data_IF_983555911564
#
_entry.id   IF_983555911564
#
_cell.length_a   1.000
_cell.length_b   1.000
_cell.length_c   1.000
_cell.angle_alpha   90.00
_cell.angle_beta   90.00
_cell.angle_gamma   90.00
#
_symmetry.space_group_name_H-M   'P 1'
#
loop_
_entity.id
_entity.type
_entity.pdbx_description
1 polymer ?
#
# COMPACT_ATOMS: atom_id res chain seq x y z
N UNK A 1 -22.73 -5.02 0.17
CA UNK A 1 -22.60 -3.06 -0.24
C UNK A 1 -22.99 -3.47 -1.66
N UNK A 2 -23.92 -2.49 -1.52
CA UNK A 2 -24.60 -1.70 -3.19
C UNK A 2 -23.42 -1.19 -4.17
N UNK A 3 -23.77 -1.09 -5.40
CA UNK A 3 -22.99 -0.35 -6.30
C UNK A 3 -23.14 0.99 -5.79
N UNK A 4 -21.61 1.47 -6.16
CA UNK A 4 -21.57 3.06 -5.91
C UNK A 4 -22.39 3.74 -6.89
N UNK A 5 -22.89 3.70 -7.95
CA UNK A 5 -23.51 3.89 -9.39
C UNK A 5 -24.10 5.65 -8.80
N UNK A 6 -25.34 5.18 -8.79
CA UNK A 6 -25.83 6.80 -7.99
C UNK A 6 -25.31 7.35 -6.88
N UNK A 7 -24.10 6.82 -6.15
CA UNK A 7 -23.97 7.40 -4.43
C UNK A 7 -22.51 7.95 -5.16
N UNK A 8 -22.54 8.58 -6.38
CA UNK A 8 -21.21 9.05 -6.40
C UNK A 8 -21.64 10.43 -8.09
N UNK A 9 -22.55 10.16 -8.32
CA UNK A 9 -23.23 11.52 -9.44
C UNK A 9 -22.94 12.99 -8.13
N UNK A 10 -21.70 13.61 -8.87
CA UNK A 10 -21.14 14.94 -8.32
C UNK A 10 -22.35 15.82 -9.84
N UNK A 11 -23.06 16.63 -9.26
CA UNK A 11 -23.53 18.07 -10.26
C UNK A 11 -23.14 19.42 -9.60
N UNK A 12 -21.78 20.01 -10.66
CA UNK A 12 -21.03 21.13 -10.20
C UNK A 12 -22.18 22.63 -11.78
N UNK A 13 -23.00 23.11 -10.65
CA UNK A 13 -23.72 24.00 -11.64
C UNK A 13 -22.54 25.32 -11.00
N UNK A 14 -21.61 25.63 -12.11
CA UNK A 14 -20.76 26.85 -12.37
C UNK A 14 -20.88 27.92 -12.37
N UNK A 15 -22.18 28.60 -12.73
CA UNK A 15 -22.91 29.54 -13.14
C UNK A 15 -24.25 30.04 -12.26
N UNK A 16 -24.40 29.04 -12.25
CA UNK A 16 -25.90 29.18 -10.98
C UNK A 16 -26.80 28.79 -12.54
N UNK A 17 -27.30 28.59 -13.31
CA UNK A 17 -28.67 28.30 -14.32
C UNK A 17 -29.04 27.73 -13.92
N UNK A 18 -28.84 25.98 -12.87
CA UNK A 18 -29.73 25.43 -12.63
C UNK A 18 -30.60 25.47 -11.22
N UNK A 19 -29.50 26.32 -10.48
CA UNK A 19 -30.20 26.32 -9.14
C UNK A 19 -30.45 27.61 -8.71
N UNK A 20 -30.08 28.47 -9.77
CA UNK A 20 -30.54 29.98 -9.20
C UNK A 20 -29.15 30.87 -8.73
N UNK A 21 -28.33 30.09 -8.27
CA UNK A 21 -26.82 30.74 -8.03
C UNK A 21 -26.37 29.01 -8.01
N UNK A 22 -24.73 29.45 -7.75
CA UNK A 22 -23.30 28.40 -8.31
C UNK A 22 -23.60 27.74 -6.85
N UNK A 23 -24.09 26.21 -7.10
CA UNK A 23 -23.88 25.21 -6.21
C UNK A 23 -23.86 23.97 -6.71
N UNK A 24 -23.45 23.27 -5.63
CA UNK A 24 -22.74 21.81 -5.42
C UNK A 24 -23.61 20.88 -5.32
N UNK A 25 -24.35 19.60 -6.32
CA UNK A 25 -25.22 18.99 -5.62
C UNK A 25 -24.31 17.30 -5.05
N UNK A 26 -24.30 17.11 -3.92
CA UNK A 26 -23.29 15.98 -3.41
C UNK A 26 -24.26 15.20 -3.50
N UNK A 27 -24.08 13.41 -3.62
CA UNK A 27 -25.27 12.27 -3.05
C UNK A 27 -25.22 12.12 -2.34
N UNK A 28 -26.16 11.21 -1.38
CA UNK A 28 -26.32 10.99 -0.40
C UNK A 28 -25.57 9.55 -0.12
N UNK A 29 -24.05 9.42 -0.86
CA UNK A 29 -23.29 8.39 0.06
C UNK A 29 -24.31 7.41 0.72
N UNK A 30 -24.14 7.88 2.35
CA UNK A 30 -24.37 7.48 3.29
C UNK A 30 -25.78 6.68 3.35
N UNK A 31 -26.75 6.90 2.39
CA UNK A 31 -27.84 6.02 2.33
C UNK A 31 -27.67 4.95 3.26
N UNK A 32 -28.54 4.23 3.99
CA UNK A 32 -28.96 3.02 5.12
C UNK A 32 -27.35 2.79 5.87
N UNK A 33 -26.75 3.97 6.34
CA UNK A 33 -25.18 2.97 6.97
C UNK A 33 -25.84 3.07 8.37
N UNK A 34 -25.19 1.81 8.43
CA UNK A 34 -25.71 0.87 10.11
C UNK A 34 -26.74 0.98 10.50
N UNK A 35 -28.08 1.24 9.00
CA UNK A 35 -29.41 1.02 9.14
C UNK A 35 -30.24 -0.78 9.15
N UNK A 36 -30.21 -0.61 7.75
CA UNK A 36 -30.63 -1.92 7.06
C UNK A 36 -29.28 -3.14 6.59
N UNK A 37 -29.30 -4.18 7.79
CA UNK A 37 -27.89 -5.11 6.95
C UNK A 37 -27.99 -5.63 5.91
N UNK A 38 -29.26 -5.44 4.96
CA UNK A 38 -29.38 -6.36 3.84
C UNK A 38 -28.38 -5.36 3.11
N UNK A 39 -28.61 -4.05 2.71
CA UNK A 39 -27.31 -3.66 2.18
C UNK A 39 -25.79 -3.34 2.76
N UNK A 40 -25.52 -4.04 3.74
CA UNK A 40 -24.66 -4.35 4.51
C UNK A 40 -23.41 -3.31 4.34
N UNK A 41 -23.66 -2.14 4.79
CA UNK A 41 -23.39 -0.91 4.31
C UNK A 41 -23.09 -0.09 6.07
N UNK A 42 -22.03 0.25 6.79
CA UNK A 42 -21.58 1.00 7.84
C UNK A 42 -20.48 0.93 8.40
N UNK A 43 -20.28 0.61 9.58
CA UNK A 43 -18.36 0.66 11.06
C UNK A 43 -18.09 -0.92 10.30
N UNK A 44 -19.31 -1.66 10.52
CA UNK A 44 -18.33 -3.35 10.25
C UNK A 44 -18.11 -3.16 8.88
N UNK A 45 -17.99 -2.61 8.05
CA UNK A 45 -17.11 -2.72 7.00
C UNK A 45 -16.28 -2.07 6.32
N UNK A 46 -15.86 -1.10 7.45
CA UNK A 46 -14.58 -0.53 7.45
C UNK A 46 -13.15 -1.64 7.54
N UNK A 47 -12.30 -1.23 7.12
CA UNK A 47 -11.02 -2.18 6.73
C UNK A 47 -10.23 -2.09 8.77
N UNK A 48 -10.48 -3.44 9.27
CA UNK A 48 -9.42 -3.29 10.08
C UNK A 48 -8.79 -2.77 10.85
N UNK A 49 -7.59 -2.24 10.02
CA UNK A 49 -6.43 -1.58 9.77
C UNK A 49 -6.59 -0.48 10.06
N UNK A 50 -7.96 0.93 9.48
CA UNK A 50 -8.30 1.70 9.68
C UNK A 50 -8.88 1.63 11.25
N UNK A 51 -9.11 0.76 11.61
CA UNK A 51 -9.57 0.88 13.30
C UNK A 51 -8.56 0.45 14.47
N UNK A 52 -7.55 0.58 13.93
CA UNK A 52 -6.32 0.30 15.12
C UNK A 52 -5.11 1.36 14.70
N UNK A 53 -4.60 1.91 16.00
CA UNK A 53 -4.08 1.98 15.77
C UNK A 53 -2.16 1.30 15.79
N UNK A 54 -1.11 2.14 15.37
CA UNK A 54 0.39 1.31 15.77
C UNK A 54 0.29 0.62 16.50
N UNK A 55 -0.11 1.58 18.08
CA UNK A 55 0.36 1.20 19.46
C UNK A 55 -0.59 -0.56 19.53
N UNK A 56 -1.54 -0.25 18.72
CA UNK A 56 -2.76 -1.53 18.92
C UNK A 56 -3.99 -1.26 19.71
N UNK A 57 -4.27 0.24 19.95
CA UNK A 57 -5.34 1.09 20.65
C UNK A 57 -6.58 1.11 19.37
N UNK A 58 -7.72 0.52 19.59
CA UNK A 58 -8.86 0.86 18.86
C UNK A 58 -9.51 1.75 18.64
N UNK A 59 -9.58 2.27 17.56
CA UNK A 59 -10.61 3.73 16.87
C UNK A 59 -11.67 3.37 16.73
N UNK A 60 -12.44 4.32 17.88
CA UNK A 60 -13.78 4.03 17.73
C UNK A 60 -14.79 5.04 16.52
N UNK A 61 -15.01 4.30 15.59
CA UNK A 61 -15.53 5.26 13.82
C UNK A 61 -16.26 6.34 14.26
N UNK A 62 -17.01 6.38 15.48
CA UNK A 62 -17.80 7.68 15.81
C UNK A 62 -17.89 8.42 16.31
N UNK A 63 -16.12 8.51 17.00
CA UNK A 63 -15.76 9.51 17.25
C UNK A 63 -14.68 10.26 16.18
N UNK A 64 -14.09 9.06 15.55
CA UNK A 64 -12.76 9.58 14.42
C UNK A 64 -13.68 10.07 13.31
N UNK A 65 -14.36 9.72 13.05
CA UNK A 65 -15.53 10.08 11.28
C UNK A 65 -16.80 9.99 12.07
N UNK A 66 -17.31 11.07 12.58
CA UNK A 66 -19.33 11.18 13.22
C UNK A 66 -19.56 11.60 11.97
N UNK A 67 -19.06 12.07 10.91
CA UNK A 67 -20.06 12.18 9.50
C UNK A 67 -19.77 10.92 8.58
N UNK A 68 -20.76 10.79 8.08
CA UNK A 68 -20.63 9.63 7.34
C UNK A 68 -20.84 10.32 5.65
N UNK A 69 -20.26 8.99 5.06
CA UNK A 69 -20.33 10.18 3.53
C UNK A 69 -19.24 11.11 2.98
N UNK A 70 -19.52 11.79 1.98
CA UNK A 70 -18.55 12.65 1.11
C UNK A 70 -18.48 13.69 2.54
N UNK A 71 -17.50 14.49 2.47
CA UNK A 71 -16.93 15.60 2.83
C UNK A 71 -18.57 16.77 2.43
N UNK A 72 -18.75 17.61 3.40
CA UNK A 72 -19.57 18.68 3.38
C UNK A 72 -19.27 20.03 4.40
N UNK A 73 -19.83 20.81 3.85
CA UNK A 73 -19.65 21.50 5.14
C UNK A 73 -21.04 22.50 5.26
N UNK A 74 -21.42 23.69 6.20
CA UNK A 74 -22.65 24.01 6.86
C UNK A 74 -23.40 24.67 5.84
N UNK A 75 -23.22 24.82 4.56
CA UNK A 75 -23.77 25.46 4.01
C UNK A 75 -25.09 24.32 2.73
N UNK A 76 -24.84 23.33 3.10
CA UNK A 76 -25.15 22.16 2.80
C UNK A 76 -26.49 21.42 3.15
N UNK A 77 -27.68 21.95 2.11
CA UNK A 77 -28.93 21.46 2.57
C UNK A 77 -29.25 20.21 1.92
N UNK A 78 -29.87 19.03 3.08
CA UNK A 78 -30.50 17.80 2.09
C UNK A 78 -31.65 17.98 1.37
N UNK A 79 -32.09 17.44 0.23
CA UNK A 79 -33.04 17.90 -0.37
C UNK A 79 -33.42 16.19 -0.86
N UNK A 80 -34.47 15.75 0.04
CA UNK A 80 -34.84 14.16 -0.35
C UNK A 80 -35.31 13.82 -1.68
N UNK A 81 -35.87 15.02 -2.83
CA UNK A 81 -36.66 14.50 -3.88
C UNK A 81 -35.32 13.85 -4.85
N UNK A 82 -34.17 14.76 -4.49
CA UNK A 82 -32.99 14.22 -5.32
C UNK A 82 -31.97 13.27 -4.35
N UNK A 83 -32.40 12.28 -3.27
CA UNK A 83 -32.03 12.05 -2.33
C UNK A 83 -30.27 12.46 -2.39
N UNK A 84 -30.02 13.59 -2.21
CA UNK A 84 -28.61 14.41 -2.36
C UNK A 84 -28.71 16.05 -1.10
N UNK A 85 -27.48 16.12 -1.04
CA UNK A 85 -27.15 17.40 -0.56
C UNK A 85 -27.14 18.82 -1.29
N UNK A 86 -27.75 19.68 -1.66
CA UNK A 86 -27.21 21.29 -1.94
C UNK A 86 -26.77 21.85 -1.17
N UNK A 87 -25.20 22.21 -1.70
CA UNK A 87 -24.51 22.69 -1.12
C UNK A 87 -23.93 24.22 -1.94
N UNK A 88 -23.72 25.18 -1.49
CA UNK A 88 -23.00 26.12 -2.02
C UNK A 88 -21.59 25.90 -2.60
N UNK A 89 -20.75 26.62 -3.65
CA UNK A 89 -19.46 26.49 -4.17
C UNK A 89 -18.71 26.42 -3.09
N UNK A 90 -18.75 26.58 -1.98
CA UNK A 90 -17.73 27.25 -0.73
C UNK A 90 -16.49 26.13 -0.91
N UNK A 91 -17.22 24.54 -1.19
CA UNK A 91 -16.12 23.50 -0.98
C UNK A 91 -15.87 23.13 -2.31
N UNK A 92 -14.76 23.61 -3.05
CA UNK A 92 -14.87 23.21 -4.31
C UNK A 92 -14.33 21.58 -4.50
N UNK A 93 -15.30 20.92 -4.37
CA UNK A 93 -15.35 19.24 -4.96
C UNK A 93 -15.09 18.92 -6.21
N UNK A 94 -14.29 17.88 -6.36
CA UNK A 94 -14.01 17.45 -7.39
C UNK A 94 -13.90 15.22 -7.55
N UNK A 95 -14.34 15.01 -8.56
CA UNK A 95 -13.97 13.47 -8.24
C UNK A 95 -12.28 13.07 -8.83
N UNK A 96 -11.97 11.99 -7.37
CA UNK A 96 -11.03 11.30 -7.74
C UNK A 96 -10.66 10.27 -8.13
N UNK A 97 -9.94 10.15 -9.33
CA UNK A 97 -10.25 8.14 -9.52
C UNK A 97 -9.01 7.61 -8.80
N UNK A 98 -9.07 6.43 -8.65
CA UNK A 98 -8.53 5.18 -7.56
C UNK A 98 -8.45 4.03 -8.53
N UNK A 99 -7.50 3.77 -9.58
CA UNK A 99 -7.57 2.66 -10.80
C UNK A 99 -5.97 1.35 -10.32
N UNK A 100 -6.79 0.45 -10.03
CA UNK A 100 -5.65 -0.56 -9.95
C UNK A 100 -5.79 -0.85 -11.54
N UNK A 101 -4.15 -1.27 -11.87
CA UNK A 101 -3.73 -1.26 -13.03
C UNK A 101 -3.03 -3.07 -12.95
N UNK A 102 -3.22 -3.52 -11.99
CA UNK A 102 -3.05 -5.12 -11.66
C UNK A 102 -3.27 -5.77 -13.24
N UNK A 103 -2.95 -7.07 -13.49
CA UNK A 103 -3.28 -7.76 -14.72
C UNK A 103 -4.81 -8.38 -13.58
N UNK A 104 -4.98 -8.76 -12.87
CA UNK A 104 -6.33 -9.09 -12.52
C UNK A 104 -7.16 -7.76 -11.74
N UNK A 105 -7.18 -6.66 -11.96
CA UNK A 105 -7.83 -5.60 -11.83
C UNK A 105 -9.64 -5.72 -12.09
N UNK A 106 -9.55 -6.93 -13.20
CA UNK A 106 -11.06 -7.18 -13.33
C UNK A 106 -11.84 -8.27 -12.67
N UNK A 107 -10.83 -8.80 -12.05
CA UNK A 107 -11.12 -10.70 -11.14
C UNK A 107 -11.06 -9.68 -9.34
N UNK A 108 -9.79 -9.43 -8.86
CA UNK A 108 -9.54 -8.86 -7.46
C UNK A 108 -10.30 -7.98 -6.93
N UNK A 109 -11.34 -8.11 -5.79
CA UNK A 109 -11.79 -7.41 -5.07
C UNK A 109 -11.10 -6.49 -3.98
N UNK A 110 -10.70 -5.27 -3.96
CA UNK A 110 -10.21 -4.55 -3.34
C UNK A 110 -11.10 -3.76 -2.38
N UNK A 111 -12.35 -3.94 -2.98
CA UNK A 111 -13.62 -3.13 -1.96
C UNK A 111 -14.27 -3.52 -0.62
N UNK A 112 -14.65 -3.11 0.17
CA UNK A 112 -14.86 -1.76 0.25
C UNK A 112 -13.89 -0.79 0.94
N UNK A 113 -13.46 0.33 -0.11
CA UNK A 113 -13.09 0.74 0.22
C UNK A 113 -12.89 2.17 1.33
N UNK A 114 -12.46 2.02 2.41
CA UNK A 114 -12.67 3.65 3.62
C UNK A 114 -12.03 4.82 2.79
N UNK A 115 -12.64 5.79 2.67
CA UNK A 115 -11.75 6.57 1.99
C UNK A 115 -12.76 7.90 3.10
N UNK A 116 -11.50 9.05 3.88
CA UNK A 116 -11.78 9.33 5.05
C UNK A 116 -11.21 10.87 4.71
N UNK A 117 -11.66 11.66 5.33
CA UNK A 117 -11.44 13.42 5.48
C UNK A 117 -9.53 13.16 6.89
N UNK A 118 -8.82 13.73 6.78
CA UNK A 118 -8.05 13.57 7.81
C UNK A 118 -7.29 15.28 8.58
N UNK A 119 -7.59 15.34 9.32
CA UNK A 119 -7.22 16.93 9.95
C UNK A 119 -8.69 17.55 9.85
N UNK A 120 -9.65 17.82 9.79
CA UNK A 120 -10.65 18.82 9.88
C UNK A 120 -10.93 18.40 10.98
N UNK A 121 -11.70 19.53 11.57
CA UNK A 121 -12.50 19.71 12.85
C UNK A 121 -13.54 18.99 13.26
N UNK A 122 -14.36 18.20 12.12
CA UNK A 122 -15.09 17.26 11.84
C UNK A 122 -14.82 16.52 10.51
N UNK A 123 -14.64 15.30 10.87
CA UNK A 123 -14.11 14.22 9.58
C UNK A 123 -14.94 13.23 9.15
N UNK A 124 -14.95 13.17 7.92
CA UNK A 124 -15.99 12.37 7.26
C UNK A 124 -15.33 11.07 6.63
N UNK A 125 -16.27 10.02 7.14
CA UNK A 125 -15.93 8.59 6.37
C UNK A 125 -16.97 7.99 5.10
N UNK A 126 -16.48 7.69 4.00
CA UNK A 126 -17.26 7.42 3.24
C UNK A 126 -16.54 5.98 2.86
N UNK A 127 -17.37 4.80 2.34
CA UNK A 127 -17.34 3.94 2.07
C UNK A 127 -17.52 3.44 0.50
N UNK A 128 -16.39 3.04 -0.12
CA UNK A 128 -16.84 2.76 -2.03
C UNK A 128 -16.11 1.31 -2.40
N UNK A 129 -17.51 0.85 -2.73
CA UNK A 129 -17.42 -0.54 -3.28
C UNK A 129 -17.06 -0.64 -4.51
N UNK A 130 -17.06 0.37 -5.43
CA UNK A 130 -16.83 0.52 -7.02
C UNK A 130 -17.81 -0.53 -7.72
N UNK A 131 -17.42 -0.18 -9.11
CA UNK A 131 -18.45 -0.61 -10.29
C UNK A 131 -18.53 -2.50 -9.93
N UNK A 132 -19.68 -3.06 -10.64
CA UNK A 132 -19.86 -4.38 -11.05
C UNK A 132 -20.15 -4.84 -12.23
N UNK A 133 -19.67 -5.58 -12.49
CA UNK A 133 -20.35 -6.03 -14.26
C UNK A 133 -21.64 -6.40 -13.94
N UNK A 134 -22.54 -6.55 -14.60
CA UNK A 134 -24.28 -7.32 -14.46
C UNK A 134 -23.78 -8.51 -15.22
N UNK A 135 -23.32 -9.63 -15.25
CA UNK A 135 -22.75 -10.59 -16.38
C UNK A 135 -24.00 -11.50 -15.46
N UNK A 136 -24.78 -12.59 -16.38
CA UNK A 136 -25.80 -13.49 -16.23
C UNK A 136 -25.23 -14.68 -15.51
N UNK A 137 -24.01 -14.48 -14.32
CA UNK A 137 -23.25 -15.89 -14.03
C UNK A 137 -23.59 -15.63 -12.52
N UNK A 138 -24.43 -16.21 -11.59
CA UNK A 138 -24.92 -15.09 -10.34
C UNK A 138 -23.72 -16.02 -9.50
N UNK A 139 -22.64 -16.45 -9.49
CA UNK A 139 -21.64 -16.65 -8.68
C UNK A 139 -20.34 -16.09 -8.81
N UNK A 140 -19.67 -15.60 -7.77
CA UNK A 140 -18.92 -14.82 -7.05
C UNK A 140 -17.86 -15.27 -7.97
N UNK A 141 -17.20 -16.51 -8.78
CA UNK A 141 -16.77 -16.73 -9.79
C UNK A 141 -16.53 -15.87 -10.83
N UNK A 142 -17.69 -15.20 -11.31
CA UNK A 142 -17.74 -14.76 -12.64
C UNK A 142 -17.92 -13.27 -12.99
N UNK A 143 -18.01 -12.58 -11.81
CA UNK A 143 -18.82 -11.54 -11.64
C UNK A 143 -17.33 -10.52 -11.62
N UNK A 144 -16.81 -9.90 -13.01
CA UNK A 144 -15.87 -9.13 -12.63
C UNK A 144 -16.27 -7.80 -12.72
N UNK A 145 -14.90 -7.03 -11.78
CA UNK A 145 -15.40 -5.98 -11.13
C UNK A 145 -13.87 -4.93 -11.65
N UNK A 146 -14.46 -3.90 -12.29
CA UNK A 146 -13.49 -2.79 -13.01
C UNK A 146 -12.66 -2.33 -11.88
N UNK A 147 -11.65 -2.23 -11.31
CA UNK A 147 -11.26 -2.01 -10.26
C UNK A 147 -10.70 -0.06 -9.91
N UNK A 148 -11.61 0.28 -10.86
CA UNK A 148 -11.14 1.78 -10.70
C UNK A 148 -12.83 2.38 -9.96
N UNK A 149 -12.07 2.70 -8.57
CA UNK A 149 -13.15 3.28 -7.64
C UNK A 149 -12.77 4.93 -7.95
N UNK A 150 -14.34 5.95 -7.72
CA UNK A 150 -14.62 7.30 -7.75
C UNK A 150 -14.67 8.04 -6.49
N UNK A 151 -14.09 8.25 -6.28
CA UNK A 151 -14.10 9.17 -4.28
C UNK A 151 -14.60 10.86 -4.87
N UNK A 152 -15.33 12.05 -3.94
CA UNK A 152 -15.84 12.90 -4.36
C UNK A 152 -14.62 13.25 -3.03
N UNK A 153 -13.91 14.56 -3.68
CA UNK A 153 -12.80 15.09 -2.54
C UNK A 153 -13.10 16.65 -2.70
N UNK A 154 -12.88 17.40 -1.92
CA UNK A 154 -12.52 18.57 -2.06
C UNK A 154 -11.23 19.32 -2.09
N UNK A 155 -10.61 20.10 -2.96
CA UNK A 155 -9.40 21.15 -3.15
C UNK A 155 -9.06 21.69 -1.89
N UNK A 156 -7.77 21.16 -1.73
CA UNK A 156 -7.10 21.75 -0.75
C UNK A 156 -7.16 20.61 0.73
N UNK A 157 -7.87 19.24 0.27
CA UNK A 157 -7.92 18.65 1.82
C UNK A 157 -7.27 17.47 2.19
N UNK A 158 -6.82 17.07 2.98
CA UNK A 158 -5.89 15.78 3.39
C UNK A 158 -7.59 15.04 2.95
N UNK A 159 -6.87 13.45 3.01
CA UNK A 159 -7.65 12.15 2.77
C UNK A 159 -6.86 10.91 3.30
N UNK A 160 -7.48 10.26 3.54
CA UNK A 160 -6.77 8.73 4.09
C UNK A 160 -7.73 7.40 3.68
N UNK A 161 -6.84 6.34 2.94
CA UNK A 161 -7.50 5.93 2.27
C UNK A 161 -6.85 4.03 2.31
N UNK A 162 -7.93 3.43 3.05
CA UNK A 162 -7.68 2.19 3.51
C UNK A 162 -8.33 1.00 2.75
N UNK A 163 -8.22 -0.06 2.02
CA UNK A 163 -8.80 -1.23 1.37
C UNK A 163 -8.57 -2.10 2.36
N UNK A 164 -9.58 -3.34 1.48
CA UNK A 164 -10.17 -4.19 2.73
C UNK A 164 -9.14 -5.67 2.19
N UNK A 165 -8.61 -5.41 0.78
CA UNK A 165 -7.66 -6.89 0.53
C UNK A 165 -6.52 -6.02 0.03
N UNK A 166 -5.29 -6.51 -0.16
CA UNK A 166 -4.21 -6.53 -0.61
C UNK A 166 -3.97 -5.41 -1.27
N UNK A 167 -3.48 -4.33 -1.17
CA UNK A 167 -2.96 -2.78 -2.27
C UNK A 167 -2.34 -3.53 -3.09
N UNK A 168 -2.96 -2.72 -4.81
CA UNK A 168 -2.59 -3.03 -5.76
C UNK A 168 -1.01 -2.42 -5.88
N UNK A 169 -0.23 -3.59 -7.19
CA UNK A 169 0.93 -3.56 -7.30
C UNK A 169 1.24 -2.07 -7.92
N UNK A 170 0.35 -2.16 -8.63
CA UNK A 170 0.42 -0.95 -9.67
C UNK A 170 -1.11 0.02 -9.56
N UNK A 171 -0.79 1.09 -8.93
CA UNK A 171 -1.83 2.04 -8.75
C UNK A 171 -2.01 3.26 -9.36
N UNK A 172 -3.02 3.48 -10.18
CA UNK A 172 -2.82 5.06 -10.96
C UNK A 172 -4.21 5.87 -10.23
N UNK A 173 -3.09 7.21 -9.86
CA UNK A 173 -4.65 8.16 -9.03
C UNK A 173 -4.57 9.69 -10.69
N UNK A 174 -5.05 9.08 -11.45
CA UNK A 174 -5.50 10.57 -12.52
C UNK A 174 -5.82 11.59 -11.62
N UNK A 175 -6.43 12.93 -12.36
CA UNK A 175 -6.73 14.19 -11.82
C UNK A 175 -6.86 14.97 -13.48
N UNK A 176 -8.02 15.40 -13.34
CA UNK A 176 -8.74 15.75 -14.35
C UNK A 176 -8.38 17.83 -14.42
N UNK A 177 -8.49 18.28 -13.54
CA UNK A 177 -8.27 19.90 -13.27
C UNK A 177 -7.23 20.82 -12.72
N UNK A 178 -6.33 21.18 -13.67
CA UNK A 178 -4.87 21.94 -13.49
C UNK A 178 -4.83 22.35 -12.08
N UNK A 179 -5.97 22.85 -11.34
CA UNK A 179 -5.48 24.06 -10.25
C UNK A 179 -6.28 23.10 -8.71
N UNK A 180 -6.83 21.89 -9.03
CA UNK A 180 -6.75 21.29 -8.06
C UNK A 180 -5.70 19.91 -6.95
N UNK A 181 -5.61 20.40 -6.16
CA UNK A 181 -5.11 19.69 -5.59
C UNK A 181 -5.67 19.07 -4.20
N UNK A 182 -4.87 18.00 -3.65
CA UNK A 182 -4.95 16.98 -2.39
C UNK A 182 -3.87 16.31 -2.38
N UNK A 183 -4.03 15.50 -0.65
CA UNK A 183 -3.24 14.99 -0.08
C UNK A 183 -4.21 13.64 -0.37
N UNK A 184 -3.36 12.57 -0.11
CA UNK A 184 -3.79 11.45 0.08
C UNK A 184 -2.94 10.59 0.90
N UNK A 185 -2.98 9.80 2.29
CA UNK A 185 -2.61 8.89 2.59
C UNK A 185 -2.91 7.74 2.04
N UNK A 186 -2.49 6.83 1.40
CA UNK A 186 -2.68 5.29 1.35
C UNK A 186 -2.19 4.36 2.77
N UNK A 187 -3.31 3.22 3.13
CA UNK A 187 -2.94 2.27 3.88
C UNK A 187 -2.05 0.99 2.72
N UNK A 188 -0.68 0.68 2.85
CA UNK A 188 -0.60 -0.25 1.64
C UNK A 188 -0.04 -1.38 2.71
N UNK A 189 -0.13 -1.54 3.64
CA UNK A 189 0.27 -2.24 4.74
C UNK A 189 1.53 -3.36 3.97
N UNK A 190 2.93 -2.64 3.42
CA UNK A 190 3.74 -3.59 2.63
C UNK A 190 5.12 -3.11 3.05
N UNK A 191 5.93 -4.21 3.47
CA UNK A 191 6.94 -4.37 3.73
C UNK A 191 8.20 -4.22 2.24
N UNK A 192 7.20 -3.90 1.27
CA UNK A 192 7.94 -3.58 -0.12
C UNK A 192 8.43 -1.76 -0.41
N UNK A 193 8.88 -1.83 -1.47
CA UNK A 193 9.31 -0.20 -1.71
C UNK A 193 7.98 0.42 -2.93
N UNK A 194 7.55 1.37 -2.19
CA UNK A 194 6.90 2.00 -2.77
C UNK A 194 7.44 3.22 -3.69
N UNK A 195 7.50 3.38 -5.09
CA UNK A 195 7.99 4.10 -6.23
C UNK A 195 6.70 4.76 -6.80
N UNK A 196 7.01 6.41 -6.34
CA UNK A 196 6.06 7.35 -6.83
C UNK A 196 6.61 8.01 -8.05
N UNK A 197 5.89 7.78 -9.38
CA UNK A 197 5.92 8.80 -10.46
C UNK A 197 4.79 9.81 -10.62
N UNK A 198 5.21 10.91 -11.52
CA UNK A 198 4.53 11.47 -12.21
C UNK A 198 4.50 11.35 -13.49
N UNK A 199 3.44 11.42 -14.04
CA UNK A 199 3.67 11.47 -15.69
C UNK A 199 4.52 10.60 -16.40
N UNK A 200 4.70 9.14 -15.52
CA UNK A 200 5.80 8.57 -16.13
C UNK A 200 7.76 8.69 -14.95
N UNK A 201 8.11 10.15 -14.71
CA UNK A 201 9.03 10.32 -14.11
C UNK A 201 9.42 9.80 -12.82
N UNK A 202 9.99 9.26 -12.04
CA UNK A 202 10.24 8.79 -10.76
C UNK A 202 10.14 9.78 -9.75
N UNK A 203 9.60 9.99 -8.26
CA UNK A 203 9.47 10.77 -7.81
C UNK A 203 10.29 10.78 -6.49
N UNK A 204 11.34 10.89 -6.02
CA UNK A 204 12.05 11.00 -4.72
C UNK A 204 11.41 11.23 -3.51
N UNK A 205 10.92 10.40 -2.24
CA UNK A 205 10.11 10.22 -1.47
C UNK A 205 11.53 11.68 -0.25
N UNK A 206 10.09 12.70 0.15
CA UNK A 206 10.69 13.10 1.20
C UNK A 206 11.87 12.63 1.81
N UNK A 207 11.28 12.03 3.02
CA UNK A 207 12.37 10.88 3.66
C UNK A 207 13.69 10.42 3.03
N UNK A 208 13.91 10.26 1.93
CA UNK A 208 14.43 9.67 1.39
C UNK A 208 16.44 10.25 0.96
N UNK A 209 17.18 9.93 1.72
CA UNK A 209 18.57 10.62 1.70
C UNK A 209 19.63 9.23 0.98
N UNK A 210 20.48 9.69 0.45
CA UNK A 210 21.52 9.19 -0.51
C UNK A 210 22.44 8.92 0.80
N UNK A 211 22.94 7.93 1.27
CA UNK A 211 23.60 7.08 1.99
C UNK A 211 25.04 7.36 1.60
N UNK A 212 26.36 6.80 2.15
CA UNK A 212 28.29 6.73 2.05
C UNK A 212 28.17 5.92 0.91
N UNK A 213 27.19 4.52 0.18
CA UNK A 213 27.27 4.04 -0.52
C UNK A 213 26.66 4.33 -2.00
N UNK A 214 26.33 5.49 -2.17
CA UNK A 214 25.41 5.88 -2.96
C UNK A 214 24.05 5.53 -3.03
N UNK A 215 23.46 4.61 -2.12
CA UNK A 215 22.08 4.29 -2.37
C UNK A 215 21.38 4.69 -1.22
N UNK A 216 20.04 5.28 -2.22
CA UNK A 216 18.52 5.80 -1.86
C UNK A 216 18.30 5.13 -0.12
N UNK A 217 18.30 5.15 1.06
CA UNK A 217 18.16 5.19 1.95
C UNK A 217 17.04 6.27 2.87
N UNK A 218 15.64 5.68 3.47
CA UNK A 218 14.58 6.20 3.98
C UNK A 218 15.10 6.74 5.49
N UNK A 219 14.78 7.96 5.91
CA UNK A 219 15.38 8.28 7.06
C UNK A 219 14.01 8.42 7.94
N UNK A 220 13.81 7.99 9.07
CA UNK A 220 12.88 7.86 9.94
C UNK A 220 12.73 9.12 10.56
N UNK A 221 11.45 9.69 10.60
CA UNK A 221 11.48 10.97 11.47
C UNK A 221 11.57 11.40 12.55
N UNK A 222 12.02 11.98 12.86
CA UNK A 222 12.45 12.78 13.95
C UNK A 222 11.12 13.23 14.66
N UNK A 223 10.57 14.09 14.31
CA UNK A 223 9.09 14.88 14.58
C UNK A 223 7.96 14.38 14.06
N UNK A 224 6.57 14.51 14.39
CA UNK A 224 5.17 14.15 14.27
C UNK A 224 5.80 15.43 12.95
N UNK A 225 4.86 14.55 11.77
CA UNK A 225 4.89 15.52 10.35
C UNK A 225 5.78 15.92 9.81
N UNK A 226 7.40 15.74 10.62
CA UNK A 226 8.35 16.28 9.46
C UNK A 226 8.76 16.33 8.12
N UNK A 227 8.16 14.52 7.73
CA UNK A 227 8.24 14.41 6.07
C UNK A 227 6.96 14.54 5.48
N UNK A 228 5.71 14.99 6.19
CA UNK A 228 4.44 15.01 5.66
C UNK A 228 4.52 15.93 4.49
N UNK A 229 3.87 15.42 3.55
CA UNK A 229 3.32 16.13 1.98
C UNK A 229 2.72 17.32 2.56
N UNK A 230 2.62 18.55 1.96
CA UNK A 230 1.91 19.83 2.20
C UNK A 230 0.90 20.24 0.83
N UNK A 231 -0.36 19.95 1.24
CA UNK A 231 -1.16 20.12 -0.23
C UNK A 231 -1.30 21.36 -0.61
N UNK A 232 -0.79 22.38 0.25
CA UNK A 232 -0.63 23.97 -0.75
C UNK A 232 0.43 24.33 -1.07
N UNK A 233 1.50 23.62 -0.31
CA UNK A 233 3.11 24.33 -1.05
C UNK A 233 3.64 23.22 -1.56
N UNK A 234 3.53 21.83 -1.57
CA UNK A 234 4.26 20.99 -2.21
C UNK A 234 3.84 20.78 -4.00
N UNK A 235 4.53 20.17 -4.92
CA UNK A 235 4.40 20.07 -6.17
C UNK A 235 3.73 18.60 -6.44
N UNK A 236 3.02 18.14 -7.29
CA UNK A 236 2.09 16.38 -7.51
C UNK A 236 3.88 15.91 -7.39
N UNK A 237 3.14 14.75 -7.23
CA UNK A 237 3.65 13.65 -6.70
C UNK A 237 5.04 13.70 -4.98
N UNK A 238 5.05 14.79 -4.93
CA UNK A 238 5.69 14.64 -3.26
C UNK A 238 5.03 13.79 -2.41
N UNK A 239 6.00 13.03 -2.05
CA UNK A 239 5.61 12.00 -1.31
C UNK A 239 6.44 11.38 -0.14
N UNK A 240 5.59 10.75 0.90
CA UNK A 240 6.49 10.64 2.14
C UNK A 240 6.00 9.03 2.52
N UNK A 241 6.25 7.75 2.63
CA UNK A 241 6.09 6.84 2.98
C UNK A 241 6.81 6.72 4.47
N UNK A 242 5.68 6.38 5.96
CA UNK A 242 5.76 6.14 6.88
C UNK A 242 5.99 4.58 6.96
N UNK A 243 7.03 4.46 7.41
CA UNK A 243 7.15 2.78 7.58
C UNK A 243 6.49 2.36 9.21
N UNK A 244 6.33 3.09 9.82
CA UNK A 244 5.90 2.75 11.31
C UNK A 244 4.23 2.17 10.88
N UNK A 245 3.81 3.09 10.29
CA UNK A 245 2.56 3.11 9.88
C UNK A 245 1.75 2.52 9.01
N UNK A 246 2.53 2.15 8.03
CA UNK A 246 2.68 1.39 6.37
C UNK A 246 1.88 2.53 5.72
N UNK A 247 2.07 3.58 5.40
CA UNK A 247 0.96 4.79 5.15
C UNK A 247 1.85 5.00 3.90
N UNK A 248 1.32 5.29 2.70
CA UNK A 248 1.85 6.40 1.92
C UNK A 248 1.35 7.46 1.74
N UNK A 249 1.93 8.75 1.87
CA UNK A 249 0.99 10.08 1.27
C UNK A 249 1.70 10.63 0.54
N UNK A 250 0.90 11.30 -0.33
CA UNK A 250 1.22 11.52 -2.24
C UNK A 250 0.62 12.89 -2.00
N UNK A 251 0.92 13.75 -2.76
CA UNK A 251 -0.13 15.26 -3.35
C UNK A 251 -0.18 14.15 -4.89
N UNK A 252 -1.51 14.63 -5.27
CA UNK A 252 -2.27 14.82 -6.24
C UNK A 252 -2.84 16.33 -6.68
N UNK A 253 -2.32 16.81 -7.44
CA UNK A 253 -2.23 18.18 -8.53
C UNK A 253 -2.48 17.91 -9.59
N UNK A 254 -3.22 19.17 -10.08
CA UNK A 254 -3.09 19.31 -11.45
C UNK A 254 -3.58 18.23 -12.58
N UNK A 255 -3.39 18.27 -13.80
CA UNK A 255 -3.73 17.00 -14.76
C UNK A 255 -2.96 16.26 -14.60
N UNK A 256 -1.78 16.00 -13.54
CA UNK A 256 -0.50 14.86 -13.30
C UNK A 256 -0.93 14.06 -13.26
N UNK A 257 -0.50 12.67 -13.93
CA UNK A 257 -0.92 11.28 -13.16
C UNK A 257 0.08 10.57 -12.39
N UNK A 258 -0.46 10.48 -11.36
CA UNK A 258 0.36 9.86 -10.23
C UNK A 258 0.41 8.54 -10.64
N UNK A 259 1.50 7.96 -10.43
CA UNK A 259 1.44 5.94 -10.55
C UNK A 259 2.32 5.77 -9.59
N UNK A 260 1.92 4.72 -8.63
CA UNK A 260 2.12 4.08 -7.58
C UNK A 260 2.69 2.56 -7.91
N UNK A 261 4.05 2.30 -7.64
CA UNK A 261 4.36 1.06 -8.24
C UNK A 261 5.39 0.05 -6.74
N UNK A 262 4.73 -1.08 -6.40
CA UNK A 262 4.97 -1.48 -5.36
C UNK A 262 6.21 -2.67 -5.92
N UNK A 263 7.35 -2.39 -5.78
CA UNK A 263 8.59 -2.69 -5.91
C UNK A 263 8.74 -3.87 -4.73
N UNK A 264 9.50 -5.51 -5.56
CA UNK A 264 9.46 -6.65 -4.72
C UNK A 264 11.13 -6.21 -3.98
N UNK A 265 11.12 -6.69 -2.45
CA UNK A 265 11.97 -6.78 -2.27
C UNK A 265 12.54 -8.03 -1.70
N UNK A 266 13.54 -8.78 -0.97
CA UNK A 266 13.92 -9.58 -0.18
C UNK A 266 14.54 -9.42 1.18
N UNK A 267 14.23 -9.35 2.12
CA UNK A 267 14.33 -9.28 3.57
C UNK A 267 15.39 -10.47 4.45
N UNK A 268 16.82 -9.77 4.39
CA UNK A 268 18.23 -11.06 4.51
C UNK A 268 18.24 -10.71 6.08
N UNK A 269 17.94 -11.47 7.15
CA UNK A 269 18.87 -11.34 8.52
C UNK A 269 19.97 -11.95 9.10
N UNK A 270 20.87 -11.65 9.71
CA UNK A 270 21.78 -12.73 9.84
C UNK A 270 22.40 -12.39 11.55
N UNK A 271 22.59 -13.03 12.08
CA UNK A 271 23.31 -12.74 13.63
C UNK A 271 24.21 -12.82 13.49
N UNK A 272 25.50 -11.95 13.96
CA UNK A 272 27.01 -11.99 13.64
C UNK A 272 27.66 -12.39 15.22
N UNK A 273 28.88 -12.51 15.42
CA UNK A 273 29.48 -12.45 17.13
C UNK A 273 29.79 -11.36 17.46
N UNK A 274 29.31 -10.84 18.64
CA UNK A 274 30.14 -9.69 19.33
C UNK A 274 31.31 -8.98 18.79
N UNK A 275 30.45 -7.81 17.65
CA UNK A 275 31.89 -6.97 16.93
C UNK A 275 30.78 -5.71 17.00
N UNK A 276 32.15 -4.09 16.60
CA UNK A 276 31.64 -3.04 16.95
C UNK A 276 31.18 -2.71 15.67
N UNK A 277 29.68 -2.24 15.71
CA UNK A 277 29.03 -1.34 14.28
C UNK A 277 29.83 -0.81 13.08
N UNK A 278 31.37 -0.35 13.46
CA UNK A 278 31.93 0.41 12.20
C UNK A 278 32.87 -0.93 12.04
N UNK A 279 33.36 -2.11 12.57
CA UNK A 279 33.94 -3.12 12.53
C UNK A 279 33.35 -3.72 11.66
N UNK A 280 31.70 -3.74 11.35
CA UNK A 280 30.99 -4.63 10.57
C UNK A 280 30.82 -3.64 9.28
N UNK A 281 30.55 -2.33 9.53
CA UNK A 281 30.34 -1.21 8.11
C UNK A 281 31.68 -1.35 7.26
N UNK A 282 32.80 -1.81 7.62
CA UNK A 282 34.22 -1.67 7.37
C UNK A 282 34.86 -2.67 6.95
N UNK A 283 33.51 -3.75 6.85
CA UNK A 283 34.15 -4.97 6.00
C UNK A 283 33.75 -5.78 4.21
N UNK A 284 33.56 -4.59 3.82
CA UNK A 284 33.06 -4.79 2.31
C UNK A 284 31.82 -5.54 2.03
N UNK A 285 30.79 -6.19 3.19
CA UNK A 285 29.68 -7.03 3.05
C UNK A 285 28.89 -6.63 2.18
N UNK A 286 28.64 -5.51 1.83
CA UNK A 286 27.66 -5.08 0.59
C UNK A 286 28.39 -5.84 -0.97
N UNK A 287 29.54 -5.26 -1.10
CA UNK A 287 30.27 -5.92 -2.23
C UNK A 287 30.86 -7.44 -2.70
N UNK A 288 30.56 -8.19 -1.46
CA UNK A 288 31.18 -9.35 -1.55
C UNK A 288 30.07 -10.20 -1.48
N UNK A 289 29.05 -9.62 -0.82
CA UNK A 289 27.70 -10.63 -0.99
C UNK A 289 27.22 -10.00 -2.62
N UNK A 290 27.59 -9.37 -2.60
CA UNK A 290 27.30 -8.49 -4.27
C UNK A 290 27.50 -9.45 -5.56
N UNK A 291 29.14 -9.84 -4.95
CA UNK A 291 29.81 -10.21 -6.01
C UNK A 291 29.48 -11.52 -5.98
N UNK A 292 29.14 -12.51 -5.02
CA UNK A 292 28.50 -13.46 -4.65
C UNK A 292 27.30 -14.18 -5.35
N UNK A 293 26.28 -13.18 -5.10
CA UNK A 293 24.96 -13.17 -5.30
C UNK A 293 24.90 -12.81 -7.64
N UNK A 294 25.89 -12.16 -7.67
CA UNK A 294 25.86 -12.02 -9.36
C UNK A 294 25.22 -10.60 -9.48
N UNK A 295 24.95 -9.82 -8.37
CA UNK A 295 23.75 -8.76 -8.65
C UNK A 295 24.29 -7.47 -8.40
N UNK A 296 24.63 -6.25 -9.01
CA UNK A 296 25.12 -5.19 -8.66
C UNK A 296 24.87 -4.75 -7.32
N UNK A 297 25.99 -3.64 -6.48
CA UNK A 297 25.85 -3.39 -5.42
C UNK A 297 24.69 -2.90 -4.45
N UNK A 298 23.97 -2.09 -5.84
CA UNK A 298 23.78 -0.91 -5.73
C UNK A 298 22.20 -1.75 -5.48
N UNK A 299 22.07 -2.85 -5.72
CA UNK A 299 21.01 -3.57 -5.35
C UNK A 299 20.42 -3.97 -3.82
N UNK A 300 21.84 -3.69 -3.01
CA UNK A 300 21.87 -4.91 -1.88
C UNK A 300 21.98 -3.15 -0.68
N UNK A 301 20.98 -3.63 0.22
CA UNK A 301 20.99 -2.18 1.52
C UNK A 301 20.97 -2.81 2.66
N UNK A 302 21.53 -2.07 3.54
CA UNK A 302 21.75 -2.34 4.83
C UNK A 302 20.84 -1.59 5.43
N UNK A 303 19.19 -2.46 6.34
CA UNK A 303 18.22 -1.53 6.82
C UNK A 303 18.34 -1.65 8.07
N UNK A 304 19.11 -2.15 8.97
CA UNK A 304 19.26 -2.59 10.64
C UNK A 304 19.95 -3.03 10.88
N UNK A 305 21.04 -2.23 11.75
CA UNK A 305 22.09 -3.02 13.02
C UNK A 305 21.28 -2.82 13.98
N UNK A 306 21.05 -3.62 14.68
CA UNK A 306 20.75 -3.57 15.93
C UNK A 306 22.14 -4.70 17.53
N UNK A 307 23.00 -3.78 17.93
CA UNK A 307 23.42 -3.92 19.08
C UNK A 307 22.69 -4.62 19.93
N UNK A 308 22.70 -5.58 20.35
CA UNK A 308 22.48 -6.13 21.93
C UNK A 308 22.77 -5.19 23.24
N UNK A 309 23.63 -5.36 23.14
CA UNK A 309 24.15 -3.61 24.15
C UNK A 309 23.50 -2.42 24.78
N UNK A 310 23.05 -2.10 23.71
CA UNK A 310 22.37 -0.60 23.32
C UNK A 310 20.62 -0.75 24.13
N UNK A 311 20.10 -1.99 24.36
CA UNK A 311 18.38 -1.42 24.92
C UNK A 311 18.77 -1.92 26.59
N UNK A 312 18.05 -1.08 27.29
CA UNK A 312 18.04 -0.86 28.54
C UNK A 312 16.46 -1.38 28.85
N UNK A 313 16.31 -2.70 28.64
CA UNK A 313 15.20 -3.63 28.78
C UNK A 313 15.09 -4.53 29.74
N UNK A 314 15.23 -4.46 31.09
CA UNK A 314 15.24 -5.29 31.50
C UNK A 314 14.02 -6.50 31.82
N UNK A 315 14.45 -7.44 31.13
CA UNK A 315 13.60 -8.50 31.60
C UNK A 315 14.69 -9.95 31.06
N UNK A 316 15.28 -10.42 31.98
CA UNK A 316 16.38 -11.19 32.39
C UNK A 316 15.52 -12.82 31.56
N UNK A 317 16.34 -13.29 30.28
CA UNK A 317 16.15 -14.33 29.56
C UNK A 317 17.54 -14.40 29.23
N UNK A 318 18.01 -16.25 29.09
CA UNK A 318 19.45 -16.51 29.68
C UNK A 318 19.97 -16.33 28.43
N UNK A 319 21.48 -16.06 28.65
CA UNK A 319 23.03 -16.48 28.26
C UNK A 319 22.76 -16.85 26.47
N UNK A 320 22.40 -15.41 25.78
CA UNK A 320 22.69 -15.73 24.31
C UNK A 320 24.11 -14.53 24.27
N UNK A 321 25.19 -15.23 23.75
CA UNK A 321 26.17 -14.17 23.61
C UNK A 321 25.87 -12.61 22.37
N UNK A 322 26.42 -11.74 23.03
CA UNK A 322 26.07 -9.98 22.74
C UNK A 322 26.74 -10.26 21.24
N UNK A 323 25.01 -10.34 20.35
CA UNK A 323 25.54 -10.52 19.08
C UNK A 323 25.33 -9.07 18.29
N UNK A 324 25.65 -9.26 17.25
CA UNK A 324 24.91 -7.49 16.45
C UNK A 324 24.18 -8.59 15.31
N UNK A 325 22.67 -7.70 15.06
CA UNK A 325 21.54 -8.28 14.22
C UNK A 325 21.96 -7.37 13.05
N UNK A 326 21.65 -7.98 12.19
CA UNK A 326 22.24 -7.28 10.42
C UNK A 326 20.96 -7.40 9.85
N UNK A 327 20.20 -6.31 9.40
CA UNK A 327 18.87 -6.70 8.24
C UNK A 327 19.58 -5.96 7.22
N UNK A 328 19.34 -6.85 5.89
CA UNK A 328 20.10 -6.15 4.46
C UNK A 328 18.43 -6.42 3.43
N UNK A 329 18.05 -5.80 2.56
CA UNK A 329 17.22 -5.56 1.77
C UNK A 329 17.59 -5.57 0.04
N UNK A 330 17.58 -6.58 -0.27
CA UNK A 330 17.57 -7.08 -1.97
C UNK A 330 16.51 -6.47 -2.53
N UNK A 331 17.19 -5.42 -3.56
CA UNK A 331 15.97 -5.21 -4.48
C UNK A 331 16.44 -4.34 -5.89
N UNK A 332 15.69 -4.34 -6.74
CA UNK A 332 15.85 -3.14 -7.76
C UNK A 332 15.70 -2.09 -7.65
N UNK A 333 17.10 -0.46 -7.80
CA UNK A 333 16.46 0.39 -7.98
C UNK A 333 15.47 0.63 -8.83
N UNK A 334 14.36 2.24 -8.66
CA UNK A 334 13.38 2.41 -9.19
C UNK A 334 14.08 2.84 -10.49
N UNK A 335 13.36 2.66 -12.10
CA UNK A 335 13.50 3.41 -13.06
C UNK A 335 13.40 4.81 -12.86
N UNK A 336 13.97 5.12 -13.62
CA UNK A 336 13.80 6.82 -13.40
C UNK A 336 12.75 7.57 -14.31
N UNK A 337 12.23 6.57 -15.46
CA UNK A 337 11.41 7.33 -16.16
C UNK A 337 10.79 5.77 -16.50
N UNK A 338 9.22 5.47 -16.47
CA UNK A 338 8.31 4.26 -17.02
C UNK A 338 8.38 4.07 -18.55
N UNK A 339 8.20 3.35 -19.04
CA UNK A 339 8.37 2.99 -20.82
C UNK A 339 6.46 2.99 -20.94
N UNK A 340 6.09 4.30 -21.82
CA UNK A 340 5.09 4.54 -21.93
C UNK A 340 5.39 3.37 -23.52
N UNK A 341 4.71 1.75 -23.21
CA UNK A 341 4.69 1.22 -24.77
C UNK A 341 4.96 -0.15 -24.30
N UNK A 342 5.30 -0.48 -22.91
CA UNK A 342 5.63 -2.18 -22.86
C UNK A 342 4.47 -2.44 -22.02
N UNK A 343 3.37 -3.37 -22.15
CA UNK A 343 2.78 -4.43 -21.20
C UNK A 343 3.34 -4.83 -20.13
N UNK A 344 3.15 -4.87 -18.73
CA UNK A 344 4.66 -4.64 -17.59
C UNK A 344 4.76 -6.22 -17.96
N UNK A 345 5.80 -6.78 -18.23
CA UNK A 345 6.09 -8.45 -18.34
C UNK A 345 6.58 -8.82 -16.56
N UNK A 346 5.50 -8.49 -16.09
CA UNK A 346 5.51 -8.54 -14.33
C UNK A 346 6.68 -10.07 -14.10
N UNK A 347 6.10 -11.30 -14.89
CA UNK A 347 6.80 -12.56 -15.04
C UNK A 347 8.81 -11.84 -15.20
N UNK A 348 9.01 -10.58 -15.67
CA UNK A 348 10.71 -10.53 -15.88
C UNK A 348 11.12 -9.60 -14.39
N UNK A 349 10.38 -9.09 -14.34
CA UNK A 349 10.91 -8.70 -12.55
C UNK A 349 10.71 -9.42 -11.61
N UNK A 350 9.85 -10.65 -11.10
CA UNK A 350 9.24 -11.71 -10.58
C UNK A 350 10.54 -13.19 -10.91
N UNK A 351 11.16 -13.07 -11.69
CA UNK A 351 12.16 -14.04 -12.63
C UNK A 351 13.04 -13.35 -11.86
N UNK A 352 13.49 -12.01 -11.86
CA UNK A 352 15.13 -11.64 -10.84
C UNK A 352 15.08 -11.45 -9.86
N UNK A 353 13.70 -11.45 -9.01
CA UNK A 353 13.91 -11.26 -7.60
C UNK A 353 13.60 -13.42 -7.35
N UNK A 354 13.18 -14.21 -8.00
CA UNK A 354 13.31 -15.51 -7.53
C UNK A 354 14.49 -16.02 -7.78
N UNK A 355 14.93 -15.67 -8.81
CA UNK A 355 16.74 -15.83 -8.98
C UNK A 355 17.24 -15.69 -8.05
N UNK A 356 17.61 -14.18 -7.29
CA UNK A 356 18.07 -13.64 -6.42
C UNK A 356 17.98 -14.77 -5.38
N UNK A 357 16.56 -14.88 -4.88
CA UNK A 357 15.92 -15.81 -3.57
C UNK A 357 16.82 -16.85 -3.57
N UNK A 358 16.60 -17.50 -4.81
CA UNK A 358 17.05 -18.76 -4.59
C UNK A 358 18.95 -19.23 -4.71
N UNK A 359 19.22 -18.05 -5.20
CA UNK A 359 20.89 -18.02 -5.17
C UNK A 359 21.18 -17.66 -3.70
N UNK A 360 20.39 -16.75 -2.84
CA UNK A 360 20.37 -16.58 -1.41
C UNK A 360 20.31 -17.67 -0.23
N UNK A 361 18.96 -18.65 -0.80
CA UNK A 361 18.96 -20.40 -0.31
C UNK A 361 20.36 -21.47 -0.27
N UNK A 362 20.39 -20.83 -1.11
CA UNK A 362 21.94 -22.29 -1.63
C UNK A 362 22.61 -21.57 -1.12
N UNK A 363 22.97 -20.37 -1.13
CA UNK A 363 24.17 -19.86 -0.37
C UNK A 363 24.39 -20.40 1.03
N UNK A 364 23.38 -19.69 1.71
CA UNK A 364 22.80 -20.40 3.11
C UNK A 364 23.27 -22.06 3.14
N UNK A 365 22.04 -22.78 2.52
CA UNK A 365 22.24 -24.06 2.22
C UNK A 365 23.81 -24.80 1.96
N UNK A 366 24.81 -24.45 1.59
CA UNK A 366 25.76 -24.53 1.20
C UNK A 366 27.29 -24.39 2.10
N UNK A 367 26.54 -23.78 3.09
CA UNK A 367 27.08 -22.87 3.76
C UNK A 367 28.32 -21.66 3.14
N UNK A 368 28.46 -21.32 2.41
CA UNK A 368 29.18 -20.12 1.64
C UNK A 368 28.67 -18.95 1.94
N UNK A 369 27.88 -18.80 2.53
CA UNK A 369 27.36 -17.42 3.31
C UNK A 369 28.79 -16.74 4.18
N UNK A 370 29.19 -17.45 5.23
CA UNK A 370 30.60 -17.12 5.95
C UNK A 370 31.44 -16.54 4.77
N UNK A 371 31.84 -17.33 3.75
CA UNK A 371 32.86 -17.14 3.18
C UNK A 371 32.39 -15.89 2.07
N UNK A 372 31.00 -15.46 1.82
CA UNK A 372 30.71 -14.87 1.25
C UNK A 372 30.34 -12.89 1.82
N UNK A 373 30.59 -13.36 3.21
CA UNK A 373 30.47 -12.40 3.89
C UNK A 373 31.76 -11.84 4.97
N UNK A 374 32.77 -12.71 4.54
CA UNK A 374 33.95 -12.63 5.02
C UNK A 374 33.77 -12.71 7.29
N UNK A 375 33.00 -13.36 7.38
CA UNK A 375 32.19 -13.46 8.84
C UNK A 375 31.81 -14.56 9.41
N UNK A 376 32.03 -15.29 10.50
CA UNK A 376 30.66 -15.99 10.72
C UNK A 376 29.50 -15.45 11.32
N UNK A 377 28.78 -16.69 11.03
CA UNK A 377 27.13 -16.46 11.33
C UNK A 377 26.79 -17.29 12.27
N UNK A 378 25.63 -16.79 13.33
CA UNK A 378 25.31 -17.20 14.10
C UNK A 378 23.90 -17.65 13.84
N UNK A 379 23.12 -16.60 13.05
CA UNK A 379 22.06 -17.18 12.43
C UNK A 379 21.72 -16.41 11.04
N UNK A 380 20.04 -16.78 10.64
CA UNK A 380 19.89 -16.60 9.49
C UNK A 380 18.14 -16.76 9.26
N UNK A 381 17.86 -15.72 8.74
CA UNK A 381 16.17 -15.70 8.83
C UNK A 381 16.38 -14.87 6.83
N UNK A 382 15.41 -15.44 6.24
CA UNK A 382 15.22 -15.06 5.03
C UNK A 382 13.69 -14.92 4.96
N UNK A 383 13.27 -13.27 4.31
CA UNK A 383 11.61 -13.35 4.26
C UNK A 383 11.20 -12.90 2.63
N UNK A 384 10.72 -13.97 1.67
CA UNK A 384 11.19 -13.41 0.63
C UNK A 384 9.35 -12.52 0.88
N UNK A 385 9.06 -11.53 0.21
CA UNK A 385 7.75 -10.75 -0.31
C UNK A 385 7.32 -10.57 -1.52
N UNK A 386 6.86 -12.16 -1.77
CA UNK A 386 6.11 -12.35 -2.91
C UNK A 386 4.28 -11.95 -2.67
N UNK A 387 4.33 -10.87 -3.28
CA UNK A 387 2.78 -10.70 -3.05
C UNK A 387 1.94 -11.02 -4.36
N UNK A 388 1.98 -12.85 -4.58
CA UNK A 388 1.13 -12.97 -5.06
C UNK A 388 1.08 -14.80 -4.52
N UNK A 389 0.11 -15.19 -4.31
CA UNK A 389 -0.02 -17.03 -4.13
C UNK A 389 -0.17 -17.09 -5.50
N UNK A 390 0.70 -17.15 -6.70
CA UNK A 390 0.39 -17.93 -7.95
C UNK A 390 -0.51 -18.99 -7.65
N UNK A 391 -1.78 -19.27 -7.50
CA UNK A 391 -2.37 -20.56 -7.25
C UNK A 391 -2.08 -20.72 -8.76
N UNK A 392 -0.51 -21.84 -8.65
CA UNK A 392 -0.83 -22.67 -9.70
C UNK A 392 -1.53 -23.99 -9.42
N UNK A 393 -2.41 -24.24 -10.17
CA UNK A 393 -3.29 -25.48 -10.27
C UNK A 393 -2.41 -26.59 -10.48
N UNK A 394 -1.55 -26.27 -10.83
CA UNK A 394 -0.31 -28.03 -10.62
C UNK A 394 -0.30 -27.88 -9.58
N UNK A 395 -0.13 -27.58 -8.77
CA UNK A 395 0.75 -28.22 -7.47
C UNK A 395 -0.78 -28.89 -6.14
N UNK A 396 -2.36 -28.60 -6.80
CA UNK A 396 -3.47 -29.39 -6.05
C UNK A 396 -3.43 -30.71 -6.88
N UNK A 397 -2.75 -31.21 -8.35
CA UNK A 397 -2.66 -32.25 -9.00
C UNK A 397 -2.07 -33.43 -8.02
N UNK A 398 -0.65 -32.92 -7.70
CA UNK A 398 -0.15 -34.05 -6.87
C UNK A 398 -0.67 -34.04 -5.37
N UNK A 399 -1.25 -33.31 -4.45
CA UNK A 399 -1.78 -33.96 -3.51
C UNK A 399 -3.00 -34.44 -3.39
N UNK A 400 -4.27 -34.02 -4.43
CA UNK A 400 -5.01 -35.29 -4.80
C UNK A 400 -4.37 -36.33 -4.96
N UNK A 401 -3.44 -36.56 -6.07
CA UNK A 401 -3.29 -38.10 -6.35
C UNK A 401 -2.46 -38.61 -5.25
N UNK A 402 -1.97 -37.89 -4.31
CA UNK A 402 -1.36 -38.81 -3.25
C UNK A 402 -2.00 -38.95 -1.77
N UNK A 403 -3.50 -38.36 -2.09
CA UNK A 403 -4.82 -38.73 -1.48
C UNK A 403 -5.70 -39.50 -1.85
N UNK A 404 -5.87 -39.64 -3.03
CA UNK A 404 -5.87 -40.65 -3.68
C UNK A 404 -5.43 -42.23 -3.36
N UNK A 405 -4.11 -42.51 -3.70
CA UNK A 405 -3.00 -43.26 -3.46
C UNK A 405 -3.35 -44.17 -2.01
N UNK A 406 -3.42 -42.92 -1.00
CA UNK A 406 -3.34 -43.44 0.38
C UNK A 406 -5.02 -43.70 0.59
N UNK A 407 -5.93 -43.52 0.08
CA UNK A 407 -7.28 -43.86 0.16
C UNK A 407 -7.27 -45.56 -0.52
N UNK A 408 -7.00 -45.49 -1.53
CA UNK A 408 -6.70 -46.92 -2.02
C UNK A 408 -6.03 -47.97 -1.19
N UNK A 409 -4.90 -47.55 -0.46
CA UNK A 409 -4.53 -48.33 0.23
C UNK A 409 -5.30 -48.76 2.18
N UNK A 410 -6.32 -48.00 2.37
CA UNK A 410 -6.92 -47.98 3.45
C UNK A 410 -8.10 -49.18 3.10
N UNK A 411 -8.47 -48.82 1.72
CA UNK A 411 -9.58 -50.45 1.48
C UNK A 411 -8.84 -51.58 0.95
N UNK A 412 -7.84 -52.23 1.32
CA UNK A 412 -7.26 -53.56 1.13
C UNK A 412 -7.22 -54.11 2.07
N UNK A 413 -7.51 -53.54 3.77
CA UNK A 413 -7.38 -54.18 4.51
C UNK A 413 -9.02 -54.07 5.55
N UNK A 414 -10.16 -54.51 4.84
CA UNK A 414 -11.22 -54.82 5.41
C UNK A 414 -11.97 -56.15 4.18
#
# INVERSE_FOLDING_TARGET
>A
MECDGLKKVLVIDKDGGLFGQPSVIVPQSEWQYNLNPLYGFGDNRIPSRMLTKVDGISINPTIQWPNKGIIRDNSCIYMPKMQAYKCSKALDHEILLIESMDPDALERRLSPIAFATDGLSVNYIDLINGPSGHEVCSSYACLKRISTFMSVVARQKNFVMHMTSTPPQELRLPQADPDYAVRLGIDYFTAGILDVYVNGVYMKAKNAITDNLGQTVLQAPKTLNEFMPNVITDPAGTNYFDDSSQMLYVIIKGEDIITIKLSQLIKVAFGLPAMTIDQFYGSEVVNNLANYLGIPAKNIRIVKVVSESSTNSGRRRRRSASGVFVGLEISTPPSQNLSTGVTPNVTSGLTKVEKISSNVVTLIQTGLLESAINTTVVSVTIQNLHHYPVVHYGLLKFQIQQLHNKFLKLFKYQ
#
